data_IF_692310356929
#
_entry.id   IF_692310356929
#
_cell.length_a   1.000
_cell.length_b   1.000
_cell.length_c   1.000
_cell.angle_alpha   90.00
_cell.angle_beta   90.00
_cell.angle_gamma   90.00
#
_symmetry.space_group_name_H-M   'P 1'
#
loop_
_entity.id
_entity.type
_entity.pdbx_description
1 polymer ?
#
# COMPACT_ATOMS: atom_id res chain seq x y z
N UNK A 1 21.74 -15.06 42.88
CA UNK A 1 21.83 -15.97 41.56
C UNK A 1 20.40 -16.14 41.09
N UNK A 2 20.12 -15.15 40.76
CA UNK A 2 18.50 -14.50 40.23
C UNK A 2 18.60 -15.25 38.56
N UNK A 3 17.20 -15.89 37.99
CA UNK A 3 17.35 -16.52 37.09
C UNK A 3 16.78 -15.50 35.71
N UNK A 4 17.87 -15.83 34.49
CA UNK A 4 17.43 -14.94 33.31
C UNK A 4 16.12 -15.85 32.50
N UNK A 5 14.90 -15.46 32.75
CA UNK A 5 13.69 -16.05 31.50
C UNK A 5 14.08 -15.97 30.09
N UNK A 6 14.24 -16.40 29.43
CA UNK A 6 15.05 -16.48 28.21
C UNK A 6 13.31 -15.91 27.33
N UNK A 7 13.15 -15.21 27.05
CA UNK A 7 12.15 -14.76 26.42
C UNK A 7 12.46 -14.97 24.92
N UNK A 8 13.10 -16.28 23.99
CA UNK A 8 12.93 -16.29 22.84
C UNK A 8 11.52 -17.35 22.58
N UNK A 9 10.41 -16.80 22.14
CA UNK A 9 9.44 -17.06 21.49
C UNK A 9 9.82 -16.89 20.05
N UNK A 10 10.45 -18.60 19.26
CA UNK A 10 10.21 -18.52 18.04
C UNK A 10 9.50 -18.14 17.31
N UNK A 11 9.40 -17.08 16.47
CA UNK A 11 8.63 -16.98 15.22
C UNK A 11 8.79 -18.34 14.22
N UNK A 12 8.39 -18.93 14.29
CA UNK A 12 7.46 -19.76 13.22
C UNK A 12 7.45 -19.27 12.28
N UNK A 13 8.13 -18.89 10.97
CA UNK A 13 8.25 -18.57 10.06
C UNK A 13 7.03 -19.36 9.54
N UNK A 14 5.46 -19.09 9.62
CA UNK A 14 4.35 -19.16 8.95
C UNK A 14 4.89 -18.56 7.79
N UNK A 15 5.52 -19.89 6.38
CA UNK A 15 5.42 -19.32 4.98
C UNK A 15 3.76 -19.12 4.54
N UNK A 16 3.59 -18.22 4.68
CA UNK A 16 2.72 -17.67 3.90
C UNK A 16 2.74 -18.05 2.35
N UNK A 17 1.77 -18.45 1.66
CA UNK A 17 2.01 -18.86 0.16
C UNK A 17 2.24 -17.29 -0.38
N UNK A 18 3.04 -17.57 -1.74
CA UNK A 18 4.01 -16.50 -2.05
C UNK A 18 2.17 -16.39 -2.87
N UNK A 19 2.40 -14.37 -2.82
CA UNK A 19 1.03 -13.79 -3.75
C UNK A 19 1.47 -13.86 -5.31
N UNK A 20 0.36 -14.71 -6.32
CA UNK A 20 0.61 -14.86 -7.62
C UNK A 20 1.02 -13.42 -8.03
N UNK A 21 1.62 -13.98 -8.99
CA UNK A 21 2.58 -12.48 -9.87
C UNK A 21 1.40 -12.09 -10.27
N UNK A 22 0.89 -10.84 -10.69
CA UNK A 22 0.21 -9.23 -11.41
C UNK A 22 1.01 -8.51 -12.12
N UNK A 23 0.83 -7.77 -12.96
CA UNK A 23 1.67 -7.16 -13.69
C UNK A 23 0.56 -5.39 -13.09
N UNK A 24 1.22 -4.68 -13.45
CA UNK A 24 0.61 -2.87 -13.22
C UNK A 24 -0.09 -2.62 -14.29
N UNK A 25 -1.60 -2.35 -13.45
CA UNK A 25 -2.08 -1.80 -14.75
C UNK A 25 -2.36 -0.58 -15.57
N UNK A 26 -0.93 0.37 -15.28
CA UNK A 26 -0.11 1.40 -15.72
C UNK A 26 0.62 0.79 -16.77
N UNK A 27 1.66 0.29 -16.35
CA UNK A 27 2.94 0.42 -16.97
C UNK A 27 3.46 -0.83 -17.69
N UNK A 28 2.10 -1.64 -17.15
CA UNK A 28 2.61 -3.13 -17.20
C UNK A 28 3.78 -3.94 -16.82
N UNK A 29 4.45 -3.36 -16.33
CA UNK A 29 5.37 -3.65 -15.32
C UNK A 29 5.03 -5.06 -14.27
N UNK A 30 6.07 -5.86 -13.66
CA UNK A 30 5.71 -6.74 -12.59
C UNK A 30 5.79 -6.16 -11.46
N UNK A 31 4.62 -6.33 -10.68
CA UNK A 31 3.92 -5.43 -9.21
C UNK A 31 4.82 -6.22 -8.30
N UNK A 32 6.07 -5.98 -7.72
CA UNK A 32 6.80 -6.65 -6.75
C UNK A 32 6.36 -7.23 -5.83
N UNK A 33 6.62 -8.52 -5.58
CA UNK A 33 6.35 -10.00 -4.83
C UNK A 33 5.92 -9.06 -3.20
N UNK A 34 7.15 -8.46 -2.31
CA UNK A 34 7.16 -7.83 -1.53
C UNK A 34 5.31 -7.24 -0.92
N UNK A 35 5.45 -6.53 -2.38
CA UNK A 35 4.10 -5.29 -2.24
C UNK A 35 2.73 -6.39 -2.32
N UNK A 36 3.23 -7.27 -3.29
CA UNK A 36 1.76 -8.44 -3.17
C UNK A 36 1.56 -8.89 -1.98
N UNK A 37 2.56 -9.38 -1.11
CA UNK A 37 2.98 -9.97 0.37
C UNK A 37 1.83 -9.28 1.21
N UNK A 38 1.85 -7.81 1.31
CA UNK A 38 1.56 -6.49 2.22
C UNK A 38 0.21 -6.24 1.51
N UNK A 39 -0.05 -6.24 0.02
CA UNK A 39 -1.53 -5.98 -0.42
C UNK A 39 -1.61 -6.90 -1.05
N UNK A 40 -1.99 -7.93 -1.40
CA UNK A 40 -2.22 -8.91 -2.43
C UNK A 40 -3.21 -8.34 -3.29
N UNK A 41 -4.15 -7.23 -3.21
CA UNK A 41 -4.86 -7.04 -4.54
C UNK A 41 -4.38 -5.51 -4.71
N UNK A 42 -3.36 -4.66 -4.56
CA UNK A 42 -2.36 -3.92 -5.54
C UNK A 42 -2.72 -3.95 -6.63
N UNK A 43 -2.90 -3.17 -7.63
CA UNK A 43 -3.21 -2.70 -8.82
C UNK A 43 -2.34 -2.29 -9.94
N UNK A 44 -1.38 -1.27 -8.72
CA UNK A 44 -0.17 -0.78 -9.36
C UNK A 44 1.33 -1.14 -8.86
N UNK A 45 2.16 -1.05 -9.89
CA UNK A 45 3.77 -0.99 -9.06
C UNK A 45 3.88 0.61 -8.09
N UNK A 46 4.94 0.52 -7.35
CA UNK A 46 5.11 1.48 -6.41
C UNK A 46 5.21 2.89 -7.10
N UNK A 47 5.87 2.83 -7.91
CA UNK A 47 6.39 4.11 -9.16
C UNK A 47 5.42 4.55 -9.10
N UNK A 48 4.12 4.01 -9.72
CA UNK A 48 2.65 4.41 -10.73
C UNK A 48 1.63 4.62 -9.10
N UNK A 49 1.85 4.25 -8.63
CA UNK A 49 0.92 4.21 -6.93
C UNK A 49 1.44 5.63 -6.41
N UNK A 50 2.79 5.98 -6.25
CA UNK A 50 3.33 6.90 -6.18
C UNK A 50 2.85 8.43 -7.37
N UNK A 51 3.15 8.33 -8.41
CA UNK A 51 2.58 8.74 -9.16
C UNK A 51 1.18 9.23 -9.18
N UNK A 52 0.30 8.84 -8.83
CA UNK A 52 -1.47 8.58 -8.97
C UNK A 52 -1.77 9.13 -7.21
N UNK A 53 -0.91 8.88 -6.35
CA UNK A 53 -0.90 9.96 -5.06
C UNK A 53 -0.69 11.32 -5.23
N UNK A 54 0.34 11.34 -5.85
CA UNK A 54 0.60 12.96 -6.35
C UNK A 54 -0.37 13.61 -6.92
N UNK A 55 -1.22 13.00 -8.08
CA UNK A 55 -1.61 13.55 -9.07
C UNK A 55 -3.10 13.82 -8.33
N UNK A 56 -3.32 12.81 -7.41
CA UNK A 56 -4.79 13.18 -6.53
C UNK A 56 -4.80 14.20 -5.40
N UNK A 57 -3.19 13.90 -5.06
CA UNK A 57 -3.28 15.32 -3.64
C UNK A 57 -3.03 16.26 -4.84
N UNK A 58 -2.65 16.88 -5.76
CA UNK A 58 -2.87 18.26 -6.77
C UNK A 58 -4.20 18.32 -6.94
N UNK A 59 -5.26 17.73 -7.57
CA UNK A 59 -6.61 17.66 -7.89
C UNK A 59 -7.20 18.43 -6.50
N UNK A 60 -7.44 17.32 -5.88
CA UNK A 60 -7.75 17.81 -4.23
C UNK A 60 -7.48 19.11 -3.75
N UNK A 61 -5.73 19.87 -3.73
CA UNK A 61 -5.85 21.04 -3.68
C UNK A 61 -6.21 22.16 -4.78
N UNK A 62 -6.34 21.52 -5.92
CA UNK A 62 -6.87 22.67 -6.41
C UNK A 62 -8.60 22.62 -6.82
N UNK A 63 -9.23 21.66 -5.77
CA UNK A 63 -10.76 21.85 -5.44
C UNK A 63 -11.12 22.67 -3.87
N UNK A 64 -9.83 23.61 -3.60
CA UNK A 64 -10.41 24.37 -2.56
C UNK A 64 -10.25 26.00 -2.69
N UNK A 65 -10.77 26.62 -2.75
CA UNK A 65 -11.85 27.24 -1.74
C UNK A 65 -12.59 28.03 -2.02
N UNK A 66 -13.38 27.76 -3.37
CA UNK A 66 -14.91 28.19 -3.58
C UNK A 66 -15.86 27.40 -4.10
N UNK A 67 -15.63 26.04 -4.11
CA UNK A 67 -16.31 25.06 -4.43
C UNK A 67 -17.67 24.66 -3.67
N UNK A 68 -17.19 24.63 -2.91
CA UNK A 68 -18.23 24.24 -1.65
C UNK A 68 -19.78 25.07 -1.60
N UNK A 69 -20.10 25.21 -2.63
CA UNK A 69 -21.44 25.60 -2.46
C UNK A 69 -22.80 24.54 -1.67
N UNK A 70 -22.73 24.69 -0.59
CA UNK A 70 -23.50 24.36 0.51
C UNK A 70 -25.16 24.13 -0.20
N UNK A 71 -25.71 23.46 -1.38
CA UNK A 71 -26.92 23.59 -1.37
C UNK A 71 -28.05 23.39 -0.33
N UNK A 72 -28.30 24.49 0.39
CA UNK A 72 -29.26 24.77 1.60
C UNK A 72 -30.96 24.39 0.56
N UNK A 73 -31.52 23.53 0.80
CA UNK A 73 -32.63 23.76 0.49
C UNK A 73 -34.01 23.96 1.64
#
# INVERSE_FOLDING_TARGET
MGQVLSLIQGRHRLRKPLPKPRLCDECDDPIETARLQVQPKAKRCISCEKARERRHKRALAATSDRDIVVIKG
#
